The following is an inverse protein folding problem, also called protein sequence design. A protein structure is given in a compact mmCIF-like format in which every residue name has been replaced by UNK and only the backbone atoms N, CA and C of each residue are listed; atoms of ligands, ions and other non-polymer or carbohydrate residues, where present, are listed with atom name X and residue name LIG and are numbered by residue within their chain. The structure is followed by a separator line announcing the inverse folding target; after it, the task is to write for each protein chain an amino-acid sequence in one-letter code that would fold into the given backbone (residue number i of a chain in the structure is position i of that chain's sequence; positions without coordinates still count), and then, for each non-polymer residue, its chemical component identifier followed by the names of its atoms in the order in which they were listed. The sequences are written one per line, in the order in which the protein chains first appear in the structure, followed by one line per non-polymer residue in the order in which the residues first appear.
data_IF_234584348737
#
_entry.id   IF_234584348737
#
_cell.length_a   1.000
_cell.length_b   1.000
_cell.length_c   1.000
_cell.angle_alpha   90.00
_cell.angle_beta   90.00
_cell.angle_gamma   90.00
#
_symmetry.space_group_name_H-M   'P 1'
#
loop_
_entity.id
_entity.type
_entity.pdbx_description
1 polymer ?
#
# COMPACT_ATOMS: atom_id res chain seq x y z
N UNK A 1 -16.41 29.61 -33.65
CA UNK A 1 -16.88 31.02 -33.89
C UNK A 1 -16.80 32.16 -32.69
N UNK A 2 -15.51 33.01 -32.78
CA UNK A 2 -14.96 34.13 -32.45
C UNK A 2 -16.35 34.91 -31.99
N UNK A 3 -15.63 35.75 -30.83
CA UNK A 3 -15.29 36.85 -30.98
C UNK A 3 -13.67 37.27 -30.43
N UNK A 4 -13.00 38.54 -30.90
CA UNK A 4 -11.86 38.82 -30.04
C UNK A 4 -11.93 40.14 -29.65
N UNK A 5 -11.02 41.11 -29.05
CA UNK A 5 -10.44 41.81 -29.04
C UNK A 5 -11.11 43.38 -28.14
N UNK A 6 -10.04 43.52 -26.96
CA UNK A 6 -9.88 45.18 -27.05
C UNK A 6 -8.52 45.26 -26.45
N UNK A 7 -7.63 45.94 -27.32
CA UNK A 7 -6.70 46.55 -27.19
C UNK A 7 -6.74 48.09 -27.14
N UNK A 8 -5.71 48.90 -26.36
CA UNK A 8 -5.20 49.94 -26.87
C UNK A 8 -4.27 50.98 -25.48
N UNK A 9 -3.13 50.81 -25.71
CA UNK A 9 -1.72 51.69 -24.94
C UNK A 9 -2.39 52.77 -24.83
N UNK A 10 -1.46 53.57 -23.78
CA UNK A 10 -1.22 55.04 -23.86
C UNK A 10 -1.55 55.60 -22.70
N UNK A 11 -1.01 56.13 -21.23
CA UNK A 11 -0.50 57.60 -21.32
C UNK A 11 0.50 57.98 -20.03
N UNK A 12 1.70 58.47 -20.58
CA UNK A 12 2.69 58.87 -19.59
C UNK A 12 2.37 60.07 -18.63
N UNK A 13 2.15 60.49 -17.16
CA UNK A 13 2.28 61.58 -16.74
C UNK A 13 3.30 61.72 -15.86
N UNK A 14 4.62 62.10 -15.88
CA UNK A 14 5.49 62.61 -14.68
C UNK A 14 5.26 63.68 -14.62
N UNK A 15 5.24 63.97 -12.99
CA UNK A 15 5.50 65.25 -12.54
C UNK A 15 6.04 65.44 -11.29
N UNK A 16 7.47 65.33 -11.11
CA UNK A 16 7.55 65.79 -9.84
C UNK A 16 7.31 66.39 -8.58
N UNK A 17 7.84 66.39 -7.19
CA UNK A 17 8.45 67.57 -6.73
C UNK A 17 8.64 67.55 -5.30
N UNK A 18 9.80 67.49 -4.70
CA UNK A 18 9.91 67.92 -3.23
C UNK A 18 9.77 67.31 -1.61
N UNK A 19 10.73 67.27 -0.78
CA UNK A 19 10.97 67.85 -0.10
C UNK A 19 10.35 66.85 1.31
N UNK A 20 11.69 65.99 2.13
CA UNK A 20 11.71 66.75 3.41
C UNK A 20 13.33 66.15 4.06
N UNK A 21 14.09 67.03 4.34
CA UNK A 21 15.37 66.65 5.19
C UNK A 21 14.79 66.25 6.80
N UNK A 22 15.55 65.13 7.53
CA UNK A 22 15.89 65.24 8.77
C UNK A 22 15.16 64.11 9.44
N UNK A 23 16.31 63.35 10.19
CA UNK A 23 16.04 62.99 11.63
C UNK A 23 16.93 61.36 12.26
N UNK A 24 17.96 61.77 13.10
CA UNK A 24 18.69 60.24 13.14
C UNK A 24 17.97 59.57 14.07
N UNK A 25 18.08 58.10 13.90
CA UNK A 25 17.99 57.29 15.18
C UNK A 25 18.40 55.74 14.92
N UNK A 26 19.43 55.54 15.29
CA UNK A 26 19.79 54.20 15.83
C UNK A 26 19.09 52.73 14.89
N UNK A 27 20.00 51.58 14.72
CA UNK A 27 20.25 50.63 14.46
C UNK A 27 18.82 50.20 15.28
N UNK A 28 17.93 49.47 14.56
CA UNK A 28 17.26 48.14 15.11
C UNK A 28 17.78 46.86 13.72
N UNK A 29 18.60 45.81 14.06
CA UNK A 29 18.44 45.05 13.76
C UNK A 29 17.24 44.07 14.05
N UNK A 30 16.62 43.97 13.65
CA UNK A 30 15.49 42.43 13.60
C UNK A 30 15.97 41.36 13.60
N UNK A 31 16.55 40.68 14.55
CA UNK A 31 17.02 39.62 15.09
C UNK A 31 15.96 38.39 14.71
N UNK A 32 15.35 38.18 14.13
CA UNK A 32 14.59 37.11 13.70
C UNK A 32 15.26 36.11 14.78
N UNK A 33 15.01 35.95 15.85
CA UNK A 33 15.49 34.52 16.33
C UNK A 33 14.41 33.35 15.97
N UNK A 34 14.45 32.71 14.77
CA UNK A 34 14.10 31.29 14.54
C UNK A 34 14.41 30.43 15.98
N UNK A 35 13.95 30.02 16.68
CA UNK A 35 13.88 29.13 17.58
C UNK A 35 13.82 27.85 16.76
N UNK A 36 14.71 27.13 16.29
CA UNK A 36 14.87 25.71 15.78
C UNK A 36 14.24 25.07 17.10
N UNK A 37 13.21 24.58 17.19
CA UNK A 37 12.47 23.31 17.54
C UNK A 37 13.49 21.81 17.56
N UNK A 38 13.92 21.38 18.21
CA UNK A 38 14.26 20.33 17.50
C UNK A 38 13.73 19.28 17.32
N UNK A 39 14.18 18.53 15.52
CA UNK A 39 13.03 18.14 15.03
C UNK A 39 12.99 16.50 15.15
N UNK A 40 11.71 16.49 16.08
CA UNK A 40 11.39 15.48 16.67
C UNK A 40 11.58 13.97 15.73
N UNK A 41 12.43 13.18 16.30
CA UNK A 41 12.16 11.77 15.68
C UNK A 41 11.47 11.00 16.04
N UNK A 42 10.51 10.33 15.38
CA UNK A 42 9.26 9.45 15.87
C UNK A 42 9.49 8.33 14.69
N UNK A 43 8.86 7.20 15.82
CA UNK A 43 9.19 6.04 14.86
C UNK A 43 7.85 5.74 13.97
N UNK A 44 7.89 5.40 12.87
CA UNK A 44 7.12 5.04 11.81
C UNK A 44 7.41 4.06 10.94
N UNK A 45 6.09 3.34 10.04
CA UNK A 45 5.97 2.03 9.42
C UNK A 45 5.50 2.65 8.09
N UNK A 46 6.35 1.48 7.34
CA UNK A 46 5.64 1.39 5.78
C UNK A 46 4.30 1.26 5.10
N UNK A 47 3.90 1.78 4.92
CA UNK A 47 2.07 1.56 4.61
C UNK A 47 2.16 0.25 3.12
N UNK A 48 3.22 0.71 2.56
CA UNK A 48 3.38 0.54 1.20
C UNK A 48 4.22 -0.87 1.25
N UNK A 49 4.25 -1.21 -0.22
CA UNK A 49 5.35 -2.51 -0.38
C UNK A 49 6.11 -1.62 -1.47
N UNK A 50 7.40 -1.94 -0.97
CA UNK A 50 8.58 -0.70 -2.48
C UNK A 50 8.51 0.36 -3.10
N UNK A 51 8.28 1.01 -1.31
CA UNK A 51 8.30 2.62 -1.72
C UNK A 51 10.23 3.52 -1.96
N UNK A 52 10.47 3.69 -2.81
CA UNK A 52 12.05 4.34 -3.10
C UNK A 52 12.14 5.22 -1.97
N UNK A 53 13.33 4.82 -1.67
CA UNK A 53 14.61 5.63 -0.94
C UNK A 53 14.97 6.47 -1.36
N UNK A 54 15.09 7.60 -1.93
CA UNK A 54 16.03 8.63 -2.56
C UNK A 54 16.64 9.66 -1.69
N UNK A 55 18.39 9.96 -2.46
CA UNK A 55 18.99 11.23 -2.14
C UNK A 55 18.24 12.52 -2.20
N UNK A 56 17.83 12.64 -2.86
CA UNK A 56 16.86 14.24 -2.61
C UNK A 56 15.35 14.10 -2.69
N UNK A 57 14.30 14.67 -2.61
CA UNK A 57 13.16 14.85 -1.88
C UNK A 57 12.21 15.33 -3.89
N UNK A 58 13.02 14.50 -4.40
CA UNK A 58 11.98 14.45 -5.80
C UNK A 58 12.31 13.56 -6.85
N UNK A 59 10.93 13.10 -7.43
CA UNK A 59 11.07 11.31 -8.01
C UNK A 59 12.42 11.40 -8.79
N UNK A 60 12.74 12.74 -9.12
CA UNK A 60 14.33 12.07 -10.34
C UNK A 60 15.77 12.41 -9.27
N UNK A 61 15.16 12.31 -8.15
CA UNK A 61 16.54 12.29 -7.15
C UNK A 61 17.39 10.42 -7.22
N UNK A 62 18.40 10.85 -7.08
CA UNK A 62 19.13 9.12 -7.14
C UNK A 62 18.39 8.49 -6.08
N UNK A 63 18.01 7.26 -6.63
CA UNK A 63 17.92 5.88 -5.93
C UNK A 63 18.74 5.40 -4.92
N UNK A 64 18.74 5.13 -3.87
CA UNK A 64 19.61 4.78 -2.62
C UNK A 64 19.03 3.26 -2.09
N UNK A 65 17.77 3.32 -2.32
CA UNK A 65 16.97 1.74 -1.61
C UNK A 65 15.42 2.05 -1.66
N UNK A 66 14.82 0.53 -1.21
CA UNK A 66 13.13 0.61 -1.30
C UNK A 66 13.04 0.00 0.08
N UNK A 67 11.96 0.56 0.70
CA UNK A 67 10.94 0.08 1.80
C UNK A 67 9.97 -0.95 1.64
N UNK A 68 10.13 -2.12 2.35
CA UNK A 68 9.23 -2.94 2.13
C UNK A 68 7.79 -2.46 3.51
N UNK A 69 6.54 -3.02 2.96
CA UNK A 69 5.61 -2.67 4.14
C UNK A 69 5.44 -3.76 4.97
N UNK A 70 5.05 -3.01 5.97
CA UNK A 70 5.39 -3.25 7.81
C UNK A 70 6.75 -2.95 8.29
N UNK A 71 7.43 -2.30 7.16
CA UNK A 71 9.11 -2.43 7.57
C UNK A 71 8.93 -1.02 8.15
N UNK A 72 9.76 -0.89 9.79
CA UNK A 72 9.93 -0.12 10.61
C UNK A 72 10.83 0.92 10.36
N UNK A 73 10.88 2.14 10.16
CA UNK A 73 11.39 3.32 10.22
C UNK A 73 11.76 4.50 11.17
N UNK A 74 12.78 5.49 10.97
CA UNK A 74 12.56 6.45 12.07
C UNK A 74 12.55 7.84 10.44
N UNK A 75 11.44 8.21 10.92
CA UNK A 75 11.25 9.91 10.70
C UNK A 75 12.41 10.56 11.27
N UNK A 76 12.95 11.79 10.57
CA UNK A 76 13.67 12.76 10.94
C UNK A 76 13.12 13.62 11.85
N UNK A 77 11.78 14.24 11.03
CA UNK A 77 11.00 15.42 11.10
C UNK A 77 11.58 16.57 10.00
N UNK A 78 12.64 15.90 9.34
CA UNK A 78 12.40 17.07 8.36
C UNK A 78 11.71 16.49 6.85
N UNK A 79 10.70 17.60 6.33
CA UNK A 79 9.58 17.25 5.43
C UNK A 79 10.58 18.77 4.47
N UNK A 80 9.80 17.77 2.81
CA UNK A 80 10.04 18.88 1.66
C UNK A 80 8.52 18.83 0.57
N UNK A 81 8.52 19.85 0.03
CA UNK A 81 7.71 19.55 -1.16
C UNK A 81 8.08 20.09 -3.03
N UNK A 82 8.17 18.89 -3.11
CA UNK A 82 8.36 18.91 -5.00
C UNK A 82 7.56 19.59 -5.81
N UNK A 83 7.69 20.73 -5.64
CA UNK A 83 6.51 21.95 -6.31
C UNK A 83 6.75 21.28 -8.31
N UNK A 84 7.95 20.49 -8.66
CA UNK A 84 7.62 20.24 -9.89
C UNK A 84 6.56 19.15 -10.50
N UNK A 85 6.11 18.48 -9.05
CA UNK A 85 5.52 17.39 -9.01
C UNK A 85 4.07 17.59 -8.84
N UNK A 86 3.51 18.52 -8.76
CA UNK A 86 1.79 18.16 -8.40
C UNK A 86 2.15 18.89 -6.32
N UNK A 87 3.20 19.55 -6.04
CA UNK A 87 3.49 19.85 -4.48
C UNK A 87 3.65 18.42 -3.71
N UNK A 88 3.94 17.46 -4.60
CA UNK A 88 4.13 16.06 -3.60
C UNK A 88 4.73 15.92 -2.37
N UNK A 89 4.65 15.61 -1.06
CA UNK A 89 5.66 15.71 -0.48
C UNK A 89 6.32 14.88 -0.34
N UNK A 90 7.37 15.13 0.72
CA UNK A 90 8.19 14.21 0.68
C UNK A 90 9.10 13.98 2.85
N UNK A 91 8.95 13.13 3.25
CA UNK A 91 9.65 13.16 4.77
C UNK A 91 10.88 12.24 4.51
N UNK A 92 11.69 12.96 5.17
CA UNK A 92 13.22 12.13 5.64
C UNK A 92 13.71 11.15 6.52
N UNK A 93 13.72 10.22 6.25
CA UNK A 93 13.88 8.73 7.09
C UNK A 93 14.38 8.33 7.23
N UNK A 94 15.20 7.61 8.42
CA UNK A 94 16.30 6.37 8.35
C UNK A 94 15.87 4.95 8.71
N UNK A 95 16.97 4.32 8.00
CA UNK A 95 16.01 2.75 7.67
C UNK A 95 16.62 2.02 8.79
N UNK A 96 16.73 0.82 9.02
CA UNK A 96 17.37 -0.49 9.92
C UNK A 96 18.68 -0.28 9.92
N UNK A 97 19.04 -0.32 8.46
CA UNK A 97 20.67 -0.63 7.94
C UNK A 97 21.70 0.73 8.03
N UNK A 98 20.62 2.10 8.88
CA UNK A 98 21.21 3.16 9.25
C UNK A 98 21.57 3.76 8.40
N UNK A 99 21.14 3.67 6.73
CA UNK A 99 20.73 4.51 5.87
C UNK A 99 19.59 5.70 5.38
N UNK A 100 19.67 6.95 5.13
CA UNK A 100 19.25 7.95 5.57
C UNK A 100 19.03 8.58 3.57
N UNK A 101 17.37 8.68 3.89
CA UNK A 101 16.94 9.62 2.47
C UNK A 101 15.43 9.61 2.56
N UNK A 102 14.34 9.94 1.12
CA UNK A 102 13.46 10.81 1.55
C UNK A 102 12.24 10.01 0.85
N UNK A 103 11.10 9.53 1.45
CA UNK A 103 10.48 8.70 0.35
C UNK A 103 8.82 10.22 0.74
N UNK A 104 8.15 9.58 -0.61
CA UNK A 104 6.63 10.00 -0.90
C UNK A 104 5.80 9.64 0.87
N UNK A 105 5.56 11.17 1.68
CA UNK A 105 4.82 11.20 2.92
C UNK A 105 3.53 10.47 2.95
N UNK A 106 2.64 9.94 2.08
CA UNK A 106 1.54 9.13 1.75
C UNK A 106 1.74 7.73 1.92
N UNK A 107 2.74 7.31 1.90
CA UNK A 107 3.06 5.94 2.25
C UNK A 107 3.60 5.70 3.31
N UNK A 108 4.33 6.90 4.57
CA UNK A 108 4.80 6.42 5.88
C UNK A 108 3.54 6.77 7.15
N UNK A 109 3.46 6.36 7.86
CA UNK A 109 3.31 6.57 9.26
C UNK A 109 3.34 6.69 10.22
N UNK A 110 3.21 7.38 11.48
CA UNK A 110 3.44 7.45 12.56
C UNK A 110 3.24 6.10 13.53
N UNK A 111 3.79 5.70 13.80
CA UNK A 111 3.10 4.29 14.78
C UNK A 111 4.18 3.19 14.96
N UNK A 112 3.41 2.26 15.35
CA UNK A 112 3.63 1.14 15.17
C UNK A 112 3.24 -0.17 14.61
N UNK A 113 4.18 -1.27 14.10
CA UNK A 113 3.35 -2.28 12.78
C UNK A 113 3.04 -3.41 13.41
N UNK A 114 1.70 -4.02 12.99
CA UNK A 114 0.77 -4.55 14.22
C UNK A 114 -0.04 -5.24 12.11
N UNK A 115 -0.73 -6.49 12.69
CA UNK A 115 -1.05 -7.51 11.87
C UNK A 115 -1.90 -7.94 12.20
N UNK A 116 -3.05 -7.71 12.01
CA UNK A 116 -4.14 -8.82 12.16
C UNK A 116 -4.69 -10.27 11.99
N UNK A 117 -4.63 -10.59 13.24
CA UNK A 117 -4.78 -12.39 13.95
C UNK A 117 -5.96 -12.97 13.60
N UNK A 118 -6.80 -12.52 12.74
CA UNK A 118 -8.16 -12.62 12.47
C UNK A 118 -8.73 -11.17 11.96
N UNK A 119 -10.39 -11.95 11.40
CA UNK A 119 -10.95 -10.40 11.12
C UNK A 119 -11.27 -9.40 11.86
N UNK A 120 -10.43 -8.59 12.12
CA UNK A 120 -10.78 -7.14 13.16
C UNK A 120 -11.56 -6.28 12.23
N UNK A 121 -13.07 -6.06 13.38
CA UNK A 121 -14.42 -4.83 12.59
C UNK A 121 -13.17 -3.39 13.36
N UNK A 122 -13.75 -2.97 12.09
CA UNK A 122 -13.56 -1.43 11.89
C UNK A 122 -14.68 -0.80 12.69
N UNK A 123 -14.36 0.05 13.26
CA UNK A 123 -15.67 1.22 14.48
C UNK A 123 -14.83 2.72 14.05
N UNK A 124 -15.85 3.41 14.24
CA UNK A 124 -15.35 4.88 13.94
C UNK A 124 -15.03 5.50 15.37
N UNK A 125 -15.38 4.91 16.37
CA UNK A 125 -15.21 5.52 17.74
C UNK A 125 -14.79 4.18 18.64
N UNK A 126 -14.14 4.29 19.56
CA UNK A 126 -13.58 2.84 20.31
C UNK A 126 -15.04 2.83 21.22
N UNK A 127 -15.72 2.38 20.84
CA UNK A 127 -17.11 1.64 21.38
C UNK A 127 -18.18 0.82 20.28
N UNK A 128 -18.79 0.22 21.13
CA UNK A 128 -19.09 -0.84 20.07
C UNK A 128 -20.44 -0.44 19.71
N UNK A 129 -21.03 0.48 19.22
CA UNK A 129 -21.87 1.00 19.14
C UNK A 129 -21.25 1.66 17.74
N UNK A 130 -20.52 1.97 16.96
CA UNK A 130 -20.14 2.93 15.74
C UNK A 130 -19.46 1.88 14.80
N UNK A 131 -19.75 0.40 14.82
CA UNK A 131 -19.56 -0.39 13.98
C UNK A 131 -19.84 -0.19 12.23
N UNK A 132 -18.71 -0.60 11.54
CA UNK A 132 -18.92 -0.09 10.10
C UNK A 132 -19.16 -1.51 9.40
N UNK A 133 -19.59 -0.99 7.85
CA UNK A 133 -19.54 -2.28 7.09
C UNK A 133 -18.07 -2.39 6.47
N UNK A 134 -17.28 -2.09 7.42
CA UNK A 134 -15.54 -2.43 6.61
C UNK A 134 -15.12 -3.19 7.78
N UNK A 135 -13.77 -3.94 7.56
CA UNK A 135 -12.96 -4.81 8.42
C UNK A 135 -11.72 -5.70 7.69
N UNK A 136 -10.33 -5.57 8.64
CA UNK A 136 -9.59 -6.17 8.16
C UNK A 136 -9.67 -7.51 8.08
N UNK A 137 -8.88 -8.38 7.11
CA UNK A 137 -8.83 -9.44 6.97
C UNK A 137 -7.55 -10.06 7.62
N UNK A 138 -7.62 -11.36 8.32
CA UNK A 138 -6.19 -12.23 9.02
C UNK A 138 -5.09 -11.85 8.18
N UNK A 139 -4.18 -11.60 8.45
CA UNK A 139 -2.92 -11.11 8.08
C UNK A 139 -2.71 -9.32 7.36
N UNK A 140 -3.85 -9.08 7.24
CA UNK A 140 -3.46 -7.24 6.49
C UNK A 140 -2.91 -6.85 7.78
N UNK A 141 -1.83 -6.10 7.13
CA UNK A 141 -0.45 -5.48 7.53
C UNK A 141 -1.27 -4.41 8.11
N UNK A 142 -0.73 -3.73 9.02
CA UNK A 142 -1.50 -1.93 9.91
C UNK A 142 -0.31 -1.13 10.73
N UNK A 143 -0.60 0.07 10.69
CA UNK A 143 -0.21 0.71 11.69
C UNK A 143 -0.82 1.20 13.02
N UNK A 144 -0.19 0.51 13.92
CA UNK A 144 -1.53 1.32 15.17
C UNK A 144 -0.59 2.48 15.64
N UNK A 145 -1.38 3.82 15.37
CA UNK A 145 -1.10 4.97 15.70
C UNK A 145 -1.79 5.30 17.67
N UNK A 146 -2.79 4.88 17.87
CA UNK A 146 -2.91 4.93 18.86
C UNK A 146 -3.52 4.14 19.74
N UNK A 147 -3.43 4.07 21.23
CA UNK A 147 -4.24 2.98 22.26
C UNK A 147 -4.59 3.54 23.14
N UNK A 148 -6.29 3.44 23.61
CA UNK A 148 -7.47 3.66 23.96
C UNK A 148 -7.99 2.69 24.84
N UNK A 149 -7.42 1.79 26.09
CA UNK A 149 -8.80 1.08 26.56
C UNK A 149 -7.61 -0.33 25.84
N UNK A 150 -8.78 -1.33 25.52
CA UNK A 150 -9.11 -2.10 24.53
C UNK A 150 -8.87 -1.88 23.54
N UNK A 151 -9.43 -0.57 22.92
CA UNK A 151 -9.51 -0.31 21.91
C UNK A 151 -7.98 0.36 21.09
N UNK A 152 -7.65 -0.12 19.84
CA UNK A 152 -6.63 1.05 19.12
C UNK A 152 -7.06 1.45 17.55
N UNK A 153 -6.66 2.74 17.39
CA UNK A 153 -6.48 3.27 15.93
C UNK A 153 -5.85 2.25 15.13
N UNK A 154 -5.85 2.15 13.94
CA UNK A 154 -5.41 1.83 12.86
C UNK A 154 -5.77 2.24 11.35
N UNK A 155 -4.28 2.28 10.79
CA UNK A 155 -4.34 2.62 9.42
C UNK A 155 -4.12 1.74 8.54
N UNK A 156 -4.67 1.00 7.25
CA UNK A 156 -4.23 0.53 6.37
C UNK A 156 -4.67 -0.26 5.88
N UNK A 157 -4.56 -0.97 4.27
CA UNK A 157 -5.92 -1.21 3.38
C UNK A 157 -5.67 -2.87 3.69
N UNK A 158 -7.01 -3.29 3.51
CA UNK A 158 -7.02 -4.52 3.15
C UNK A 158 -6.76 -5.64 1.85
N UNK A 159 -6.40 -6.90 2.00
CA UNK A 159 -6.19 -7.12 0.65
C UNK A 159 -7.18 -7.08 -0.55
N UNK A 160 -6.32 -6.74 -1.85
CA UNK A 160 -6.95 -6.29 -2.50
C UNK A 160 -7.87 -4.88 -3.05
N UNK A 161 -7.97 -4.10 -1.78
CA UNK A 161 -8.61 -2.67 -1.78
C UNK A 161 -7.32 -1.63 -1.91
N UNK A 162 -7.83 -1.14 -2.83
CA UNK A 162 -6.99 0.55 -3.47
C UNK A 162 -6.56 1.62 -2.59
N UNK A 163 -7.75 1.81 -1.70
CA UNK A 163 -7.14 2.66 -0.24
C UNK A 163 -7.08 2.37 1.07
N UNK A 164 -6.36 3.42 1.72
CA UNK A 164 -6.58 3.37 2.93
C UNK A 164 -7.58 3.26 3.79
N UNK A 165 -7.63 2.67 4.75
CA UNK A 165 -8.92 2.93 5.78
C UNK A 165 -8.08 3.14 7.72
N UNK A 166 -9.22 4.25 8.00
CA UNK A 166 -8.23 4.12 9.22
C UNK A 166 -9.58 3.94 10.26
N UNK A 167 -9.53 3.82 11.53
CA UNK A 167 -10.44 3.19 12.60
C UNK A 167 -10.07 2.42 13.88
N UNK A 168 -10.85 2.27 14.39
CA UNK A 168 -11.17 1.54 15.89
C UNK A 168 -10.97 -0.02 16.16
N UNK A 169 -10.56 -0.34 16.02
CA UNK A 169 -10.51 -2.34 16.11
C UNK A 169 -10.08 -2.85 17.74
N UNK A 170 -10.26 -3.71 18.15
CA UNK A 170 -9.98 -4.35 19.41
C UNK A 170 -8.26 -5.12 19.20
N UNK A 171 -7.61 -3.98 20.22
CA UNK A 171 -6.45 -4.91 20.54
C UNK A 171 -6.03 -6.51 20.10
N UNK A 172 -6.95 -7.49 20.56
CA UNK A 172 -7.13 -8.36 20.69
C UNK A 172 -7.33 -9.03 19.35
N UNK A 173 -7.48 -8.74 18.38
CA UNK A 173 -7.25 -8.86 17.07
C UNK A 173 -6.39 -9.06 16.36
N UNK A 174 -5.26 -8.64 16.78
CA UNK A 174 -4.03 -7.57 16.71
C UNK A 174 -2.92 -8.10 16.91
N UNK A 175 -1.53 -8.56 16.27
CA UNK A 175 -0.48 -9.27 16.80
C UNK A 175 0.36 -8.17 16.73
N UNK A 176 1.69 -7.65 17.56
CA UNK A 176 2.93 -6.77 17.25
C UNK A 176 4.15 -7.83 17.24
N UNK A 177 4.01 -8.86 17.26
CA UNK A 177 4.47 -9.81 17.23
C UNK A 177 5.72 -9.52 15.56
N UNK A 178 6.83 -9.41 15.41
CA UNK A 178 7.63 -9.77 14.38
C UNK A 178 7.52 -10.33 13.36
N UNK A 179 7.69 -12.03 13.88
CA UNK A 179 7.35 -12.88 13.59
C UNK A 179 5.73 -13.24 12.50
N UNK A 180 4.90 -12.85 13.42
CA UNK A 180 3.38 -12.73 12.70
C UNK A 180 3.98 -11.55 11.26
N UNK A 181 3.91 -10.55 11.99
CA UNK A 181 3.92 -9.25 10.84
C UNK A 181 4.65 -9.73 9.88
N UNK A 182 6.27 -10.38 9.91
CA UNK A 182 6.90 -10.66 8.40
C UNK A 182 5.99 -11.87 7.83
N UNK A 183 5.66 -13.51 8.42
CA UNK A 183 4.78 -14.03 7.73
C UNK A 183 3.28 -13.37 6.86
N UNK A 184 2.88 -12.90 7.33
CA UNK A 184 1.62 -11.93 7.21
C UNK A 184 2.16 -11.28 5.72
N UNK A 185 3.67 -10.34 5.57
CA UNK A 185 3.60 -9.66 4.57
C UNK A 185 4.34 -11.00 3.30
N UNK A 186 5.08 -11.75 3.98
CA UNK A 186 5.54 -12.83 2.94
C UNK A 186 4.27 -13.68 2.02
N UNK A 187 3.47 -13.35 3.22
CA UNK A 187 1.75 -14.58 2.86
C UNK A 187 0.91 -13.46 1.55
N UNK A 188 0.59 -12.49 2.01
CA UNK A 188 0.17 -11.70 1.20
C UNK A 188 0.79 -11.72 -0.36
N UNK A 189 2.17 -11.35 0.07
CA UNK A 189 3.15 -11.78 -1.58
C UNK A 189 2.58 -12.89 -2.57
N UNK A 190 2.85 -14.36 -1.69
CA UNK A 190 2.78 -15.52 -2.25
C UNK A 190 1.13 -15.32 -2.91
N UNK A 191 -0.10 -15.46 -2.25
CA UNK A 191 -0.89 -14.75 -2.37
C UNK A 191 -1.53 -13.41 -3.60
N UNK A 192 -0.67 -12.82 -4.17
CA UNK A 192 -0.44 -12.28 -5.18
C UNK A 192 -0.35 -13.01 -6.37
N UNK A 193 0.46 -13.81 -5.99
CA UNK A 193 1.02 -14.72 -7.28
C UNK A 193 -0.18 -15.43 -8.06
N UNK A 194 -0.62 -15.60 -9.39
CA UNK A 194 -1.57 -15.59 -9.91
C UNK A 194 -1.36 -17.44 -10.57
N UNK A 195 -0.14 -17.39 -10.77
CA UNK A 195 -0.03 -18.98 -11.07
C UNK A 195 0.16 -19.56 -9.59
N UNK A 196 -0.62 -20.50 -9.96
CA UNK A 196 -0.84 -21.39 -8.46
C UNK A 196 0.33 -22.43 -8.00
N UNK A 197 1.13 -22.74 -8.99
CA UNK A 197 2.03 -23.46 -8.91
C UNK A 197 3.02 -22.93 -8.18
N UNK A 198 3.72 -21.83 -8.82
CA UNK A 198 4.01 -20.77 -8.07
C UNK A 198 3.58 -19.92 -6.78
N UNK A 199 2.75 -20.11 -6.38
CA UNK A 199 1.64 -19.60 -5.22
C UNK A 199 2.26 -20.84 -4.13
N UNK A 200 1.63 -21.64 -4.73
CA UNK A 200 1.81 -22.86 -3.50
C UNK A 200 3.53 -23.24 -2.96
N UNK A 201 4.59 -23.01 -3.99
CA UNK A 201 5.98 -22.94 -4.03
C UNK A 201 6.33 -22.13 -3.01
N UNK A 202 5.53 -20.41 -3.27
CA UNK A 202 5.82 -19.27 -2.18
C UNK A 202 5.58 -19.79 -0.93
N UNK A 203 4.17 -20.01 -0.68
CA UNK A 203 3.91 -20.54 0.77
C UNK A 203 4.50 -21.51 1.35
N UNK A 204 5.18 -22.85 0.01
CA UNK A 204 5.74 -23.46 0.92
C UNK A 204 7.77 -22.77 1.20
N UNK A 205 7.85 -22.66 0.75
CA UNK A 205 9.09 -21.34 1.25
C UNK A 205 8.71 -20.73 2.61
N UNK A 206 7.95 -20.13 2.96
CA UNK A 206 7.15 -19.59 4.29
C UNK A 206 7.27 -20.78 5.04
N UNK A 207 6.56 -21.95 4.95
CA UNK A 207 6.51 -23.08 5.63
C UNK A 207 7.45 -23.02 6.51
N UNK A 208 8.55 -23.50 5.27
CA UNK A 208 9.60 -24.23 5.58
C UNK A 208 10.77 -23.37 6.61
N UNK A 209 10.44 -21.68 6.56
CA UNK A 209 11.54 -21.17 7.06
C UNK A 209 11.29 -21.41 8.62
N UNK A 210 12.98 -21.66 9.25
CA UNK A 210 12.76 -22.15 10.89
C UNK A 210 12.11 -20.80 11.67
N UNK A 211 12.80 -19.61 10.92
CA UNK A 211 12.24 -18.46 11.59
C UNK A 211 10.55 -17.98 11.64
N UNK A 212 10.22 -18.30 11.27
CA UNK A 212 9.00 -18.54 10.81
C UNK A 212 7.70 -19.31 11.77
N UNK A 213 8.19 -20.78 12.28
CA UNK A 213 7.76 -21.52 13.06
C UNK A 213 6.81 -20.95 14.00
N UNK A 214 7.01 -19.56 14.63
CA UNK A 214 6.46 -19.33 15.79
C UNK A 214 5.05 -18.76 15.51
N UNK A 215 5.22 -17.98 14.38
CA UNK A 215 3.62 -17.44 13.60
C UNK A 215 2.43 -18.48 13.59
N UNK A 216 1.60 -17.41 14.28
CA UNK A 216 -0.06 -17.87 14.28
C UNK A 216 -0.36 -18.05 13.55
N UNK A 217 0.09 -17.58 11.81
CA UNK A 217 -0.51 -18.39 10.60
C UNK A 217 0.05 -19.03 9.80
N UNK A 218 0.67 -19.94 11.07
CA UNK A 218 1.71 -21.04 9.73
C UNK A 218 0.58 -22.03 10.02
N UNK A 219 -0.19 -22.51 10.56
CA UNK A 219 -1.47 -23.47 10.57
C UNK A 219 -2.63 -22.74 9.32
N UNK A 220 -2.66 -21.83 9.04
CA UNK A 220 -3.63 -21.08 8.30
C UNK A 220 -3.38 -21.36 7.15
N UNK A 221 -1.43 -20.91 6.66
CA UNK A 221 -0.97 -21.10 5.67
C UNK A 221 -0.76 -22.39 4.94
N UNK A 222 -0.53 -23.83 6.01
CA UNK A 222 -0.33 -25.14 5.71
C UNK A 222 -1.77 -25.38 5.41
N UNK A 223 -3.08 -24.93 5.71
CA UNK A 223 -4.18 -25.10 4.88
C UNK A 223 -4.35 -24.66 3.89
N UNK A 224 -3.77 -23.81 3.16
CA UNK A 224 -4.14 -23.23 2.25
C UNK A 224 -3.44 -24.02 0.97
N UNK A 225 -2.19 -23.99 1.57
CA UNK A 225 -1.06 -25.29 0.17
C UNK A 225 -1.29 -26.29 0.39
N UNK A 226 -2.61 -27.23 1.59
CA UNK A 226 -3.54 -28.34 1.35
C UNK A 226 -4.72 -28.06 0.23
N UNK A 227 -5.37 -26.84 0.30
CA UNK A 227 -6.83 -26.74 -0.78
C UNK A 227 -6.10 -26.47 -1.97
N UNK A 228 -4.92 -26.11 -2.43
CA UNK A 228 -4.44 -25.42 -3.80
C UNK A 228 -3.82 -26.88 -4.15
N UNK A 229 -3.17 -28.24 -3.21
CA UNK A 229 -2.58 -29.16 -4.14
C UNK A 229 -3.69 -29.71 -4.46
N UNK A 230 -5.15 -30.08 -3.47
CA UNK A 230 -6.22 -30.80 -3.95
C UNK A 230 -6.80 -30.56 -5.17
N UNK A 231 -6.88 -29.34 -5.26
CA UNK A 231 -7.40 -28.41 -6.36
C UNK A 231 -7.06 -29.45 -7.71
N UNK A 232 -5.82 -29.14 -7.57
CA UNK A 232 -4.65 -29.81 -8.60
C UNK A 232 -4.61 -31.00 -9.11
N UNK A 233 -4.79 -32.17 -8.39
CA UNK A 233 -5.16 -33.69 -8.11
C UNK A 233 -6.32 -33.42 -8.92
N UNK A 234 -7.91 -33.05 -8.69
CA UNK A 234 -9.19 -33.04 -9.46
C UNK A 234 -8.93 -32.53 -10.63
N UNK A 235 -8.39 -31.79 -10.84
CA UNK A 235 -7.82 -31.40 -12.71
C UNK A 235 -7.50 -32.03 -13.50
N UNK A 236 -6.40 -32.91 -12.80
CA UNK A 236 -5.28 -33.71 -13.20
C UNK A 236 -6.21 -35.30 -13.01
N UNK A 237 -7.32 -35.43 -12.29
CA UNK A 237 -8.22 -36.75 -12.28
C UNK A 237 -9.17 -36.43 -13.48
N UNK A 238 -9.63 -35.69 -14.55
CA UNK A 238 -10.77 -35.96 -15.35
C UNK A 238 -10.33 -36.67 -16.41
N UNK A 239 -11.03 -37.36 -16.97
CA UNK A 239 -10.51 -38.47 -18.13
C UNK A 239 -11.22 -37.73 -19.53
N UNK A 240 -10.01 -37.74 -19.89
CA UNK A 240 -10.22 -37.20 -21.52
C UNK A 240 -11.24 -38.30 -22.07
N UNK A 241 -12.68 -38.33 -21.72
CA UNK A 241 -13.20 -38.90 -22.08
C UNK A 241 -14.34 -38.13 -23.49
N UNK A 242 -13.80 -38.12 -24.91
CA UNK A 242 -14.70 -38.32 -26.35
C UNK A 242 -13.66 -37.35 -26.97
N UNK A 243 -13.25 -38.24 -27.81
CA UNK A 243 -12.88 -37.88 -29.34
C UNK A 243 -12.00 -39.36 -29.92
N UNK A 244 -13.24 -40.61 -29.93
CA UNK A 244 -12.87 -41.55 -30.53
C UNK A 244 -13.97 -41.92 -31.77
N UNK A 245 -13.79 -42.51 -32.52
CA UNK A 245 -14.59 -43.36 -33.92
C UNK A 245 -15.94 -43.07 -34.48
N UNK A 246 -15.88 -42.34 -35.51
CA UNK A 246 -16.69 -42.89 -36.78
C UNK A 246 -16.16 -42.89 -37.78
N UNK A 247 -15.39 -43.59 -38.25
CA UNK A 247 -14.78 -43.59 -40.05
C UNK A 247 -16.18 -44.44 -40.34
N UNK A 248 -16.33 -43.74 -41.52
CA UNK A 248 -16.93 -44.14 -42.97
C UNK A 248 -17.90 -46.07 -43.02
N UNK A 249 -18.72 -45.76 -43.54
CA UNK A 249 -19.07 -46.76 -44.53
C UNK A 249 -20.08 -46.06 -45.72
N UNK A 250 -20.22 -46.57 -46.91
CA UNK A 250 -20.09 -46.27 -48.33
C UNK A 250 -21.07 -47.19 -48.35
N UNK A 251 -22.32 -47.54 -48.89
CA UNK A 251 -22.81 -48.42 -50.06
C UNK A 251 -24.14 -47.51 -50.58
N UNK A 252 -24.12 -48.09 -52.42
CA UNK A 252 -25.32 -47.66 -52.80
C UNK A 252 -25.96 -49.07 -53.48
N UNK A 253 -27.54 -48.75 -53.52
CA UNK A 253 -28.32 -49.40 -54.56
C UNK A 253 -29.56 -49.41 -54.11
N UNK A 254 -30.41 -48.57 -54.92
CA UNK A 254 -31.17 -48.67 -56.13
C UNK A 254 -32.52 -49.76 -56.12
N UNK A 255 -33.40 -49.22 -56.27
CA UNK A 255 -34.66 -49.84 -57.03
C UNK A 255 -35.64 -50.66 -56.50
N UNK A 256 -37.13 -50.47 -56.83
CA UNK A 256 -38.30 -50.87 -56.98
C UNK A 256 -39.10 -51.21 -55.64
N UNK A 257 -40.44 -49.82 -55.75
CA UNK A 257 -41.96 -50.57 -55.51
C UNK A 257 -42.59 -50.28 -56.51
N UNK A 258 -43.18 -50.98 -57.31
CA UNK A 258 -44.32 -51.03 -58.41
C UNK A 258 -45.12 -51.82 -58.51
N UNK A 259 -46.18 -51.49 -58.39
CA UNK A 259 -47.40 -52.63 -58.49
C UNK A 259 -48.43 -52.79 -57.33
N UNK A 260 -49.54 -52.36 -56.87
CA UNK A 260 -50.51 -51.99 -57.94
C UNK A 260 -51.92 -52.58 -56.80
N UNK A 261 -52.76 -51.11 -57.45
CA UNK A 261 -54.36 -51.70 -57.60
C UNK A 261 -54.99 -50.84 -59.00
#
# INVERSE_FOLDING_TARGET
MKNYYYVLSFAILALGLFSCSGTENKEKEEQSTVQEEPLQKVDAVSIWDGISVREEPTSDGKWISSISLGEKVLMTGKTAVDSSEDNREYVEIKLGDDKQGWVVSDFVEEGTAVTALREAQIFKRPDLLTKTDKSYSPMDVLVLMETKDEWVEVKGKSQGEKWFWSGWVKRTDLSDNEVDIAVAVYAQKAMEIEDEEKRSEAIQEILENESFTSSQFMVDLKNELNELNSDEEELMAEPTEEMDSVEADKEVEETEEAISE
#
